data_IF_947752568744
#
_entry.id   IF_947752568744
#
_cell.length_a   1.000
_cell.length_b   1.000
_cell.length_c   1.000
_cell.angle_alpha   90.00
_cell.angle_beta   90.00
_cell.angle_gamma   90.00
#
_symmetry.space_group_name_H-M   'P 1'
#
loop_
_entity.id
_entity.type
_entity.pdbx_description
1 polymer ?
#
# COMPACT_ATOMS: atom_id res chain seq x y z
N UNK A 1 14.82 -10.22 -18.77
CA UNK A 1 13.93 -9.91 -19.56
C UNK A 1 13.14 -8.61 -19.15
N UNK A 2 13.21 -7.73 -20.07
CA UNK A 2 12.32 -6.25 -20.63
C UNK A 2 11.40 -6.22 -21.51
N UNK A 3 10.32 -5.97 -20.75
CA UNK A 3 8.95 -5.80 -21.68
C UNK A 3 9.49 -4.25 -22.44
N UNK A 4 9.57 -4.25 -23.50
CA UNK A 4 9.39 -2.49 -24.42
C UNK A 4 8.86 -1.83 -24.11
N UNK A 5 9.01 -0.60 -24.44
CA UNK A 5 7.77 0.27 -24.49
C UNK A 5 6.97 0.30 -25.59
N UNK A 6 5.70 0.64 -25.05
CA UNK A 6 4.06 0.01 -25.59
C UNK A 6 3.97 -1.27 -25.71
N UNK A 7 4.83 -2.56 -25.58
CA UNK A 7 4.93 -3.90 -25.40
C UNK A 7 3.55 -4.71 -25.70
N UNK A 8 2.28 -4.33 -24.27
CA UNK A 8 0.76 -4.58 -25.15
C UNK A 8 -0.34 -3.47 -24.96
N UNK A 9 0.08 -2.38 -25.55
CA UNK A 9 -0.71 -1.02 -25.47
C UNK A 9 -1.81 -1.61 -25.78
N UNK A 10 -3.40 -1.17 -25.29
CA UNK A 10 -4.20 -1.17 -26.32
C UNK A 10 -4.87 -2.38 -26.42
N UNK A 11 -4.36 -3.34 -25.80
CA UNK A 11 -4.15 -4.96 -25.79
C UNK A 11 -5.71 -5.72 -25.44
N UNK A 12 -6.64 -5.46 -25.84
CA UNK A 12 -7.81 -5.97 -25.62
C UNK A 12 -8.07 -7.42 -24.97
N UNK A 13 -7.04 -8.54 -25.91
CA UNK A 13 -7.50 -9.80 -25.93
C UNK A 13 -6.45 -10.82 -24.71
N UNK A 14 -5.67 -9.61 -24.15
CA UNK A 14 -4.68 -10.24 -22.71
C UNK A 14 -5.29 -10.37 -21.71
N UNK A 15 -5.38 -12.04 -21.28
CA UNK A 15 -6.41 -11.77 -20.01
C UNK A 15 -5.12 -12.13 -18.76
N UNK A 16 -4.10 -12.93 -19.49
CA UNK A 16 -3.06 -13.18 -18.10
C UNK A 16 -1.40 -12.67 -18.97
N UNK A 17 -1.07 -12.24 -17.60
CA UNK A 17 1.02 -12.36 -18.08
C UNK A 17 1.38 -13.28 -16.92
N UNK A 18 2.21 -13.91 -17.08
CA UNK A 18 2.59 -14.79 -16.44
C UNK A 18 4.48 -14.72 -16.82
N UNK A 19 5.21 -13.94 -15.88
CA UNK A 19 6.92 -14.50 -16.07
C UNK A 19 7.44 -15.15 -15.08
N UNK A 20 8.17 -16.17 -15.97
CA UNK A 20 8.87 -17.08 -15.32
C UNK A 20 10.36 -17.18 -15.36
N UNK A 21 10.71 -16.15 -16.07
CA UNK A 21 12.12 -16.15 -15.48
C UNK A 21 12.57 -15.86 -14.30
N UNK A 22 13.93 -16.00 -14.14
CA UNK A 22 14.91 -17.04 -12.82
C UNK A 22 15.64 -14.81 -12.23
N UNK A 23 15.18 -13.94 -13.27
CA UNK A 23 15.47 -12.66 -13.17
C UNK A 23 14.29 -11.87 -12.58
N UNK A 24 15.10 -10.09 -12.07
CA UNK A 24 13.70 -9.67 -11.82
C UNK A 24 12.76 -8.95 -13.01
N UNK A 25 11.60 -9.00 -13.32
CA UNK A 25 10.77 -8.83 -14.82
C UNK A 25 10.97 -6.83 -14.73
N UNK A 26 11.78 -6.12 -15.79
CA UNK A 26 11.81 -4.78 -16.30
C UNK A 26 10.37 -4.70 -17.32
N UNK A 27 9.56 -3.92 -16.65
CA UNK A 27 8.30 -3.39 -17.48
C UNK A 27 8.56 -1.96 -17.86
N UNK A 28 8.45 -1.63 -19.35
CA UNK A 28 8.35 -0.71 -20.11
C UNK A 28 7.73 0.75 -19.72
N UNK A 29 7.75 1.35 -20.35
CA UNK A 29 6.52 2.58 -20.74
C UNK A 29 5.75 2.10 -21.33
N UNK A 30 4.36 2.54 -21.08
CA UNK A 30 2.82 2.09 -21.34
C UNK A 30 2.71 0.83 -21.90
N UNK A 31 3.70 -0.16 -21.02
CA UNK A 31 3.65 -1.65 -21.91
C UNK A 31 2.50 -2.66 -21.46
N UNK A 32 1.68 -2.03 -20.47
CA UNK A 32 0.15 -2.35 -20.54
C UNK A 32 -0.73 -1.08 -20.22
N UNK A 33 -0.63 -0.73 -20.85
CA UNK A 33 -1.41 0.91 -21.14
C UNK A 33 -2.32 0.44 -22.08
N UNK A 34 -3.76 0.81 -21.16
CA UNK A 34 -5.34 0.39 -22.30
C UNK A 34 -5.64 -0.83 -22.07
N UNK A 35 -4.46 -2.04 -21.53
CA UNK A 35 -5.04 -3.31 -21.35
C UNK A 35 -6.28 -3.36 -20.20
N UNK A 36 -7.07 -4.25 -20.76
CA UNK A 36 -9.07 -4.27 -20.62
C UNK A 36 -8.95 -5.63 -20.10
N UNK A 37 -8.16 -6.42 -19.70
CA UNK A 37 -8.54 -8.10 -19.42
C UNK A 37 -7.96 -8.44 -18.09
N UNK A 38 -6.13 -7.82 -18.11
CA UNK A 38 -5.64 -8.34 -17.11
C UNK A 38 -6.21 -8.21 -15.88
N UNK A 39 -6.29 -9.35 -14.97
CA UNK A 39 -6.66 -9.46 -13.63
C UNK A 39 -5.43 -9.64 -12.65
N UNK A 40 -4.58 -9.98 -13.08
CA UNK A 40 -3.20 -9.89 -12.17
C UNK A 40 -2.16 -10.45 -13.09
N UNK A 41 -0.82 -9.57 -12.69
CA UNK A 41 0.66 -10.00 -13.25
C UNK A 41 1.46 -10.63 -12.23
N UNK A 42 1.69 -11.70 -13.07
CA UNK A 42 2.75 -12.57 -12.35
C UNK A 42 4.31 -12.68 -12.85
N UNK A 43 4.96 -12.28 -11.95
CA UNK A 43 6.85 -12.51 -12.08
C UNK A 43 7.25 -12.88 -10.79
N UNK A 44 7.54 -14.23 -10.68
CA UNK A 44 8.04 -15.15 -9.65
C UNK A 44 9.13 -14.43 -8.95
N UNK A 45 10.37 -13.88 -9.89
CA UNK A 45 11.76 -13.29 -9.30
C UNK A 45 11.01 -11.76 -8.92
N UNK A 46 10.27 -11.15 -8.82
CA UNK A 46 9.66 -10.11 -8.41
C UNK A 46 9.71 -8.95 -10.27
N UNK A 47 9.38 -7.87 -9.80
CA UNK A 47 9.48 -6.93 -10.56
C UNK A 47 11.05 -5.87 -9.97
N UNK A 48 11.96 -5.32 -11.60
CA UNK A 48 12.59 -4.26 -11.38
C UNK A 48 12.26 -3.04 -11.31
N UNK A 49 11.54 -2.69 -12.31
CA UNK A 49 11.67 -1.32 -12.36
C UNK A 49 10.11 -1.80 -13.28
N UNK A 50 9.51 -0.55 -13.05
CA UNK A 50 8.36 0.32 -14.00
C UNK A 50 8.60 1.52 -14.56
N UNK A 51 8.22 1.47 -15.77
CA UNK A 51 7.85 2.55 -16.80
C UNK A 51 6.91 3.67 -16.67
N UNK A 52 7.09 4.89 -16.69
CA UNK A 52 5.46 5.73 -16.92
C UNK A 52 4.07 5.07 -17.55
N UNK A 53 3.32 5.54 -17.15
CA UNK A 53 2.08 4.94 -17.69
C UNK A 53 1.84 3.35 -18.30
N UNK A 54 2.73 2.78 -17.14
CA UNK A 54 3.45 0.91 -18.00
C UNK A 54 1.74 0.21 -17.69
N UNK A 55 0.60 0.78 -16.74
CA UNK A 55 -0.71 -0.01 -16.47
C UNK A 55 -1.91 1.07 -16.70
N UNK A 56 -1.44 2.37 -17.37
CA UNK A 56 -2.74 3.08 -17.11
C UNK A 56 -3.43 2.60 -17.86
N UNK A 57 -4.85 2.73 -17.22
CA UNK A 57 -6.11 2.93 -17.85
C UNK A 57 -6.36 0.99 -17.88
N UNK A 58 -5.49 0.42 -17.21
CA UNK A 58 -5.51 -0.98 -16.97
C UNK A 58 -7.20 -1.41 -15.98
N UNK A 59 -8.31 -1.19 -16.21
CA UNK A 59 -9.85 -1.48 -15.60
C UNK A 59 -10.03 -2.98 -15.49
N UNK A 60 -8.75 -4.11 -15.83
CA UNK A 60 -9.15 -4.93 -15.09
C UNK A 60 -8.16 -5.72 -14.02
N UNK A 61 -6.87 -5.44 -13.62
CA UNK A 61 -5.97 -5.17 -12.86
C UNK A 61 -6.51 -5.33 -12.02
N UNK A 62 -6.58 -6.16 -10.68
CA UNK A 62 -7.13 -6.10 -9.39
C UNK A 62 -5.91 -6.38 -8.45
N UNK A 63 -4.48 -6.74 -8.40
CA UNK A 63 -3.72 -6.66 -7.53
C UNK A 63 -2.05 -6.91 -8.85
N UNK A 64 -1.27 -6.16 -7.38
CA UNK A 64 -0.46 -6.11 -7.61
C UNK A 64 0.79 -6.11 -6.93
N UNK A 65 2.10 -6.70 -6.52
CA UNK A 65 2.87 -6.99 -5.55
C UNK A 65 3.98 -6.22 -6.30
N UNK A 66 4.69 -5.15 -5.45
CA UNK A 66 5.94 -3.95 -5.96
C UNK A 66 7.19 -4.35 -5.11
N UNK A 67 6.84 -5.28 -4.25
CA UNK A 67 8.50 -5.69 -3.54
C UNK A 67 9.35 -6.12 -4.48
N UNK A 68 10.35 -4.66 -3.81
CA UNK A 68 11.92 -4.29 -4.48
C UNK A 68 11.71 -3.14 -4.95
N UNK A 69 10.51 -2.39 -5.76
CA UNK A 69 10.29 -1.53 -6.06
C UNK A 69 11.22 -0.07 -5.26
N UNK A 70 11.77 0.83 -6.13
CA UNK A 70 12.28 1.72 -5.56
C UNK A 70 11.25 3.00 -6.01
N UNK A 71 10.87 3.00 -6.74
CA UNK A 71 9.67 3.74 -7.66
C UNK A 71 8.72 3.70 -8.14
N UNK A 72 7.12 4.12 -7.86
CA UNK A 72 6.12 4.13 -8.39
C UNK A 72 5.91 5.25 -9.85
N UNK A 73 6.49 5.03 -10.56
CA UNK A 73 6.42 6.06 -12.01
C UNK A 73 5.22 6.70 -12.15
N UNK A 74 4.99 8.18 -12.84
CA UNK A 74 4.14 8.80 -13.32
C UNK A 74 3.15 8.14 -13.63
N UNK A 75 1.83 8.08 -13.98
CA UNK A 75 0.39 7.48 -14.17
C UNK A 75 0.74 5.92 -13.85
N UNK A 76 1.63 5.20 -12.91
CA UNK A 76 2.03 4.12 -13.74
C UNK A 76 0.48 3.12 -13.80
N UNK A 77 -0.08 3.50 -12.48
CA UNK A 77 -1.34 2.93 -12.35
C UNK A 77 -2.97 3.58 -12.56
N UNK A 78 -2.46 4.95 -13.67
CA UNK A 78 -3.83 5.76 -13.50
C UNK A 78 -5.10 5.15 -14.10
N UNK A 79 -6.17 4.98 -13.50
CA UNK A 79 -7.28 4.84 -14.12
C UNK A 79 -7.28 3.33 -14.24
N UNK A 80 -6.90 2.61 -12.90
CA UNK A 80 -6.78 1.07 -13.12
C UNK A 80 -7.89 1.16 -11.65
N UNK A 81 -9.17 1.22 -12.67
CA UNK A 81 -10.28 1.76 -11.80
C UNK A 81 -10.34 0.08 -10.96
N UNK A 82 -10.16 -1.26 -11.10
CA UNK A 82 -10.84 -2.35 -10.15
C UNK A 82 -9.60 -2.51 -9.50
N UNK A 83 -8.22 -1.37 -9.19
CA UNK A 83 -7.12 -1.94 -8.36
C UNK A 83 -7.71 -1.84 -6.86
N UNK A 84 -7.62 -3.06 -6.39
CA UNK A 84 -7.92 -2.84 -4.85
C UNK A 84 -6.76 -3.25 -3.89
N UNK A 85 -5.98 -4.44 -4.41
CA UNK A 85 -4.49 -4.48 -3.49
C UNK A 85 -3.19 -3.75 -4.05
N UNK A 86 -2.28 -3.51 -3.42
CA UNK A 86 -0.85 -2.88 -3.59
C UNK A 86 -0.36 -3.73 -2.57
N UNK A 87 0.50 -4.05 -2.82
CA UNK A 87 1.64 -4.97 -1.68
C UNK A 87 2.74 -4.94 -1.66
N UNK A 88 4.11 -5.18 -0.98
CA UNK A 88 5.24 -4.50 -1.70
C UNK A 88 5.75 -3.69 -1.45
N UNK A 89 5.50 -2.55 -0.75
CA UNK A 89 5.81 -1.13 -0.88
C UNK A 89 7.00 -0.79 0.12
N UNK A 90 7.61 -1.72 0.86
CA UNK A 90 8.43 -1.40 1.77
C UNK A 90 9.84 -0.45 1.47
N UNK A 91 9.86 -0.55 0.10
CA UNK A 91 11.07 -0.47 -0.67
C UNK A 91 11.26 1.22 -1.59
N UNK A 92 9.87 1.53 -1.28
CA UNK A 92 9.33 2.78 -2.19
C UNK A 92 10.05 3.67 -1.73
N UNK A 93 10.72 4.50 -2.23
CA UNK A 93 11.46 5.53 -1.76
C UNK A 93 10.81 6.94 -2.95
N UNK A 94 9.85 6.87 -4.08
CA UNK A 94 9.31 7.92 -4.64
C UNK A 94 7.88 7.06 -5.27
N UNK A 95 6.92 8.02 -4.82
CA UNK A 95 5.50 7.66 -5.81
C UNK A 95 5.24 9.04 -6.56
N UNK A 96 5.29 9.14 -7.90
CA UNK A 96 5.32 10.11 -8.81
C UNK A 96 3.95 10.60 -9.32
N UNK A 97 3.46 11.55 -9.57
CA UNK A 97 2.15 12.45 -10.01
C UNK A 97 1.19 11.17 -10.57
N UNK A 98 -0.08 11.65 -10.22
CA UNK A 98 -1.14 10.59 -10.71
C UNK A 98 -1.12 8.89 -10.39
N UNK A 99 -0.06 8.30 -9.90
CA UNK A 99 0.60 6.64 -9.97
C UNK A 99 -0.86 6.19 -9.48
N UNK A 100 -1.44 6.97 -9.03
CA UNK A 100 -2.41 5.65 -8.44
C UNK A 100 -3.74 6.50 -8.80
N UNK A 101 -4.09 7.88 -9.46
CA UNK A 101 -5.22 8.46 -10.24
C UNK A 101 -5.93 7.63 -10.60
N UNK A 102 -7.55 7.81 -10.33
CA UNK A 102 -8.53 6.85 -10.87
C UNK A 102 -8.51 5.28 -9.93
N UNK A 103 -7.40 4.72 -9.16
CA UNK A 103 -7.80 3.82 -8.74
C UNK A 103 -8.94 3.68 -7.61
N UNK A 104 -10.34 3.73 -7.87
CA UNK A 104 -11.51 3.97 -6.72
C UNK A 104 -11.57 2.51 -5.77
N UNK A 105 -10.72 1.63 -6.59
CA UNK A 105 -11.00 0.43 -5.45
C UNK A 105 -9.80 0.21 -4.47
N UNK A 106 -9.07 0.80 -4.97
CA UNK A 106 -7.92 0.98 -3.53
C UNK A 106 -7.57 1.77 -3.04
N UNK A 107 -8.61 1.30 -1.47
CA UNK A 107 -8.82 2.86 -0.36
C UNK A 107 -7.95 2.86 0.12
N UNK A 108 -7.02 1.90 0.27
CA UNK A 108 -5.89 2.15 1.16
C UNK A 108 -4.64 1.55 1.07
N UNK A 109 -3.61 2.62 1.20
CA UNK A 109 -2.37 2.48 0.75
C UNK A 109 -1.07 2.41 2.11
N UNK A 110 -0.29 2.10 1.46
CA UNK A 110 0.89 1.48 2.54
C UNK A 110 1.89 2.14 2.11
N UNK A 111 2.43 2.99 2.66
CA UNK A 111 4.09 3.40 2.79
C UNK A 111 4.90 3.57 3.96
N UNK A 112 6.36 3.45 3.61
CA UNK A 112 6.94 2.67 4.82
C UNK A 112 8.23 3.73 5.12
N UNK A 113 9.04 4.01 6.04
CA UNK A 113 10.59 5.21 6.19
C UNK A 113 10.73 5.30 4.56
N UNK A 114 11.14 4.56 4.23
CA UNK A 114 11.98 4.88 2.83
C UNK A 114 11.46 5.88 1.77
N UNK A 115 9.94 6.44 2.09
CA UNK A 115 9.57 7.14 1.13
C UNK A 115 9.68 8.42 1.53
N UNK A 116 10.71 9.12 0.88
CA UNK A 116 11.28 10.64 0.57
C UNK A 116 10.58 11.67 0.06
N UNK A 117 9.68 10.87 -1.11
CA UNK A 117 9.13 11.48 -2.37
C UNK A 117 7.41 11.30 -2.80
N UNK A 118 6.40 11.68 -1.92
CA UNK A 118 5.07 11.74 -2.25
C UNK A 118 4.41 13.02 -2.97
N UNK A 119 4.53 12.51 -4.53
CA UNK A 119 4.49 13.46 -5.37
C UNK A 119 2.35 13.20 -6.05
N UNK A 120 1.87 12.01 -5.64
CA UNK A 120 1.04 11.66 -5.83
C UNK A 120 -0.10 12.37 -4.87
N UNK A 121 -1.36 12.87 -5.47
CA UNK A 121 -2.78 13.79 -4.23
C UNK A 121 -3.29 12.50 -3.77
N UNK A 122 -3.15 11.04 -3.86
CA UNK A 122 -3.50 10.26 -3.96
C UNK A 122 -5.18 10.49 -3.69
N UNK A 123 -5.56 11.27 -4.63
CA UNK A 123 -7.14 12.09 -4.72
C UNK A 123 -8.32 10.60 -4.79
N UNK A 124 -8.09 9.63 -4.84
CA UNK A 124 -8.97 8.07 -5.00
C UNK A 124 -8.73 7.38 -4.15
N UNK A 125 -7.42 7.74 -2.95
CA UNK A 125 -7.51 6.63 -1.89
C UNK A 125 -8.28 7.52 -0.68
N UNK A 126 -9.07 6.53 0.10
CA UNK A 126 -9.45 7.71 1.41
C UNK A 126 -8.48 7.51 2.55
N UNK A 127 -7.56 6.19 2.85
CA UNK A 127 -6.78 5.42 3.71
C UNK A 127 -5.07 6.12 3.24
N UNK A 128 -4.28 6.28 3.61
CA UNK A 128 -3.10 6.87 3.74
C UNK A 128 -2.45 5.46 5.13
N UNK A 129 -1.86 4.71 5.04
CA UNK A 129 -0.73 4.04 6.59
C UNK A 129 0.44 4.42 6.20
N UNK A 130 1.15 5.30 7.36
CA UNK A 130 2.68 5.57 6.79
C UNK A 130 3.30 4.98 7.96
N UNK A 131 4.52 4.23 7.67
CA UNK A 131 5.30 3.43 9.10
C UNK A 131 6.41 3.72 8.69
N UNK A 132 6.48 5.43 8.60
CA UNK A 132 7.73 6.11 8.57
C UNK A 132 8.00 6.69 10.34
N UNK A 133 8.47 7.18 10.13
CA UNK A 133 8.92 8.40 11.80
C UNK A 133 8.55 9.77 11.66
N UNK A 134 9.34 10.52 10.26
CA UNK A 134 8.90 11.78 9.83
C UNK A 134 8.28 12.06 8.22
N UNK A 135 7.13 12.97 7.88
CA UNK A 135 6.80 12.49 6.23
C UNK A 135 7.84 12.79 5.25
N UNK A 136 7.53 12.08 3.98
CA UNK A 136 8.26 12.31 3.39
C UNK A 136 8.14 14.24 3.18
N UNK A 137 9.73 14.74 2.62
CA UNK A 137 10.56 15.75 2.65
C UNK A 137 9.97 16.62 0.62
N UNK A 138 8.95 15.59 0.45
CA UNK A 138 8.66 16.15 -0.76
C UNK A 138 6.94 15.53 -1.00
N UNK A 139 6.11 16.62 -1.04
CA UNK A 139 4.76 16.33 -0.67
C UNK A 139 4.06 16.92 -2.09
N UNK A 140 2.97 17.00 -2.17
CA UNK A 140 1.92 16.87 -4.01
C UNK A 140 2.12 18.44 -3.86
N UNK A 141 2.44 19.22 -5.23
CA UNK A 141 2.00 20.68 -5.29
C UNK A 141 1.12 21.12 -5.18
N UNK A 142 1.19 22.18 -4.43
CA UNK A 142 0.08 23.35 -4.17
C UNK A 142 -0.71 22.80 -4.81
N UNK A 143 -0.80 23.36 -6.40
CA UNK A 143 -2.13 23.28 -7.27
C UNK A 143 -2.95 21.75 -7.53
N UNK A 144 -2.09 21.35 -6.85
CA UNK A 144 -2.81 19.50 -6.64
C UNK A 144 -2.83 19.08 -5.34
N UNK A 145 -3.37 19.73 -3.96
CA UNK A 145 -2.35 19.34 -2.85
C UNK A 145 -2.90 17.58 -2.62
N UNK A 146 -2.14 17.35 -1.92
CA UNK A 146 -2.80 15.65 -1.54
C UNK A 146 -4.11 15.79 -0.94
N UNK A 147 -4.68 15.04 -0.84
CA UNK A 147 -6.31 14.62 -0.91
C UNK A 147 -6.51 15.18 0.33
N UNK A 148 -7.13 16.50 0.62
CA UNK A 148 -7.62 16.99 2.29
C UNK A 148 -8.68 15.86 2.69
N UNK A 149 -9.56 14.72 2.54
CA UNK A 149 -10.11 13.90 3.10
C UNK A 149 -9.43 12.79 3.22
N UNK A 150 -8.59 12.44 3.04
CA UNK A 150 -7.41 11.40 3.21
C UNK A 150 -7.06 11.13 4.71
N UNK A 151 -7.26 10.18 5.34
CA UNK A 151 -6.94 9.67 7.02
C UNK A 151 -6.06 9.27 7.04
N UNK A 152 -4.90 9.95 7.57
CA UNK A 152 -3.31 9.61 7.35
C UNK A 152 -3.45 9.09 9.33
N UNK A 153 -2.67 7.54 9.03
CA UNK A 153 -2.70 6.92 10.07
C UNK A 153 -0.94 6.44 9.84
N UNK A 154 -0.71 6.60 11.32
CA UNK A 154 0.51 6.66 11.77
C UNK A 154 1.41 5.97 13.15
N UNK A 155 1.94 5.41 13.16
CA UNK A 155 2.72 4.72 14.15
C UNK A 155 2.73 5.36 15.23
N UNK A 156 3.00 4.73 16.17
CA UNK A 156 3.42 5.44 17.43
C UNK A 156 4.84 6.41 17.61
N UNK A 157 6.13 6.22 16.99
CA UNK A 157 6.91 6.98 16.77
C UNK A 157 6.86 7.84 15.55
N UNK A 158 5.82 7.79 15.00
CA UNK A 158 5.67 9.68 14.20
C UNK A 158 5.18 10.69 15.23
N UNK A 159 6.19 11.87 16.04
CA UNK A 159 5.77 12.46 16.89
C UNK A 159 5.00 13.77 16.40
N UNK A 160 5.11 14.10 14.82
CA UNK A 160 4.45 15.19 14.42
C UNK A 160 2.91 14.94 14.83
N UNK A 161 2.13 16.03 14.90
CA UNK A 161 0.37 15.64 14.71
C UNK A 161 0.05 16.12 13.56
N UNK A 162 0.83 16.15 12.33
CA UNK A 162 0.86 16.47 10.79
C UNK A 162 0.71 15.65 10.24
N UNK A 163 0.63 16.00 9.18
CA UNK A 163 1.33 14.64 7.85
C UNK A 163 0.94 15.26 6.73
N UNK A 164 1.98 16.75 5.30
CA UNK A 164 0.93 17.34 4.59
C UNK A 164 0.03 18.72 4.86
N UNK A 165 -0.31 18.98 6.40
CA UNK A 165 -1.28 19.62 6.77
C UNK A 165 -2.52 19.04 7.21
N UNK A 166 -2.46 17.16 7.03
CA UNK A 166 -3.67 16.44 7.90
C UNK A 166 -3.35 15.88 9.03
N UNK A 167 -4.05 16.06 9.91
CA UNK A 167 -4.16 15.11 10.99
C UNK A 167 -3.39 14.07 11.12
N UNK A 168 -2.29 13.41 11.66
CA UNK A 168 -2.03 12.28 11.84
C UNK A 168 -2.41 11.49 12.58
N UNK A 169 -3.57 10.21 12.84
CA UNK A 169 -3.79 9.41 13.47
C UNK A 169 -3.39 8.19 13.85
N UNK A 170 -3.53 8.07 15.19
CA UNK A 170 -2.52 7.01 15.76
C UNK A 170 -3.51 5.79 16.30
N UNK A 171 -3.78 4.62 15.56
CA UNK A 171 -5.01 3.71 16.05
C UNK A 171 -4.46 3.26 17.48
N UNK A 172 -3.54 3.16 17.72
CA UNK A 172 -2.86 2.27 18.85
C UNK A 172 -2.91 0.83 18.71
N UNK A 173 -3.42 0.31 17.32
CA UNK A 173 -3.53 -1.14 17.27
C UNK A 173 -2.26 -2.11 17.72
N UNK A 174 -2.40 -3.28 18.61
CA UNK A 174 -1.37 -3.73 19.13
C UNK A 174 -0.78 -4.88 17.54
N UNK A 175 0.35 -5.45 18.03
CA UNK A 175 0.91 -6.30 16.60
C UNK A 175 -0.04 -7.39 16.67
N UNK A 176 -1.08 -8.03 17.56
CA UNK A 176 -2.18 -8.78 17.12
C UNK A 176 -3.50 -8.25 16.77
N UNK A 177 -3.77 -7.33 16.19
CA UNK A 177 -4.57 -5.72 15.89
C UNK A 177 -3.71 -5.30 14.50
N UNK A 178 -5.12 -4.91 13.68
CA UNK A 178 -5.40 -3.85 12.67
C UNK A 178 -6.30 -2.76 12.63
N UNK A 179 -6.49 -1.69 12.15
CA UNK A 179 -7.29 -0.80 12.05
C UNK A 179 -8.48 -1.06 11.37
N UNK A 180 -9.77 -1.11 11.82
CA UNK A 180 -10.99 -1.10 10.86
C UNK A 180 -11.00 -0.07 10.85
N UNK A 181 -10.61 -0.13 9.50
CA UNK A 181 -11.04 0.72 8.33
C UNK A 181 -12.69 1.13 7.91
N UNK A 182 -13.52 -0.10 8.79
CA UNK A 182 -14.82 0.32 8.26
C UNK A 182 -15.56 0.92 9.00
N UNK A 183 -14.97 1.37 10.36
CA UNK A 183 -15.79 2.62 11.18
C UNK A 183 -15.45 3.59 10.40
N UNK A 184 -16.69 4.26 10.28
CA UNK A 184 -16.79 5.19 10.06
C UNK A 184 -16.32 6.85 11.21
N UNK A 185 -15.15 7.04 11.01
CA UNK A 185 -14.30 8.71 11.57
C UNK A 185 -15.16 9.28 11.16
N UNK A 186 -15.98 10.05 12.34
CA UNK A 186 -16.93 11.41 11.86
C UNK A 186 -16.54 12.48 10.51
N UNK A 187 -16.85 12.86 9.90
CA UNK A 187 -16.25 13.70 8.92
C UNK A 187 -17.11 14.97 9.65
N UNK A 188 -15.59 15.66 9.73
CA UNK A 188 -16.08 16.51 10.76
C UNK A 188 -16.51 17.90 10.01
N UNK A 189 -17.46 18.73 10.99
CA UNK A 189 -17.90 19.91 10.77
C UNK A 189 -18.59 20.14 12.26
N UNK A 190 -18.18 21.02 13.23
CA UNK A 190 -16.73 21.69 12.65
C UNK A 190 -15.16 20.52 12.93
N UNK A 191 -14.38 20.95 12.31
CA UNK A 191 -12.78 19.77 12.93
C UNK A 191 -13.13 19.65 14.64
N UNK A 192 -12.50 18.23 14.72
CA UNK A 192 -12.07 18.29 16.24
C UNK A 192 -10.80 18.00 16.63
N UNK A 193 -10.61 17.97 17.28
CA UNK A 193 -8.59 17.38 18.00
C UNK A 193 -8.57 16.14 17.64
N UNK A 194 -7.46 15.92 17.38
CA UNK A 194 -6.72 14.34 16.64
C UNK A 194 -6.93 13.68 17.99
N UNK A 195 -7.24 13.91 19.07
CA UNK A 195 -7.43 12.94 20.07
C UNK A 195 -8.98 12.27 20.29
N UNK A 196 -10.08 13.11 19.77
CA UNK A 196 -11.55 12.52 19.59
C UNK A 196 -12.10 11.70 18.30
N UNK A 197 -10.70 11.76 17.54
CA UNK A 197 -11.00 11.13 16.16
C UNK A 197 -9.83 9.61 16.18
N UNK A 198 -8.97 9.89 17.38
CA UNK A 198 -8.07 8.47 17.46
C UNK A 198 -9.00 7.85 18.70
N UNK A 199 -9.97 8.38 19.43
CA UNK A 199 -10.99 7.47 20.44
C UNK A 199 -11.94 6.57 19.62
N UNK A 200 -12.28 7.49 18.57
CA UNK A 200 -13.26 7.09 17.56
C UNK A 200 -12.62 5.73 16.82
N UNK A 201 -11.36 5.31 16.70
CA UNK A 201 -10.77 4.47 16.09
C UNK A 201 -10.93 2.75 16.59
N UNK A 202 -11.15 1.98 16.07
CA UNK A 202 -10.61 0.52 16.19
C UNK A 202 -9.85 -0.09 15.95
N UNK A 203 -9.25 -1.19 16.94
CA UNK A 203 -8.63 -2.29 16.61
C UNK A 203 -9.52 -3.71 16.22
N UNK A 204 -9.38 -4.05 14.94
CA UNK A 204 -10.02 -5.85 15.20
C UNK A 204 -8.64 -6.49 15.36
N UNK A 205 -8.98 -8.29 16.06
CA UNK A 205 -8.14 -8.82 16.22
C UNK A 205 -7.66 -9.41 15.19
N UNK A 206 -6.75 -9.65 14.53
CA UNK A 206 -5.84 -10.54 13.75
C UNK A 206 -6.40 -12.30 13.86
N UNK A 207 -6.58 -12.51 12.77
CA UNK A 207 -6.54 -14.35 12.47
C UNK A 207 -5.78 -14.56 13.35
N UNK A 208 -5.89 -15.63 14.07
CA UNK A 208 -5.14 -16.49 15.21
C UNK A 208 -3.74 -17.08 14.18
N UNK A 209 -3.22 -17.07 12.97
CA UNK A 209 -2.25 -17.42 12.50
C UNK A 209 -1.60 -16.18 11.77
N UNK A 210 -2.44 -14.79 11.95
CA UNK A 210 -1.40 -13.25 11.51
C UNK A 210 -1.01 -13.08 12.59
N UNK A 211 -0.19 -11.94 12.13
CA UNK A 211 0.16 -10.28 13.37
C UNK A 211 0.11 -9.46 12.02
N UNK A 212 0.33 -8.41 12.93
CA UNK A 212 0.56 -7.29 12.32
C UNK A 212 2.30 -6.71 12.72
N UNK A 213 3.00 -5.90 11.62
CA UNK A 213 4.38 -5.58 11.59
C UNK A 213 4.19 -4.69 12.88
N UNK A 214 3.64 -3.71 13.23
CA UNK A 214 2.93 -2.54 14.46
C UNK A 214 1.80 -2.02 14.42
N UNK A 215 0.66 -2.74 13.80
CA UNK A 215 -0.71 -2.45 14.35
C UNK A 215 -1.07 -1.11 13.41
N UNK A 216 -0.19 -0.27 12.73
CA UNK A 216 -0.69 0.23 11.59
C UNK A 216 -1.34 0.23 10.26
N UNK A 217 -1.83 -0.85 10.31
CA UNK A 217 -2.14 -1.43 8.88
C UNK A 217 -3.90 -1.72 9.10
N UNK A 218 -4.40 -2.01 7.89
CA UNK A 218 -6.08 -2.30 7.82
C UNK A 218 -6.15 -3.92 7.62
N UNK A 219 -5.31 -4.45 8.07
CA UNK A 219 -4.75 -5.72 7.53
C UNK A 219 -3.83 -6.25 8.28
N UNK A 220 -3.13 -7.72 8.32
CA UNK A 220 -2.04 -8.33 9.51
C UNK A 220 -1.30 -9.08 8.23
N UNK A 221 -0.02 -8.22 7.82
CA UNK A 221 0.40 -8.67 6.89
C UNK A 221 1.24 -10.47 7.41
N UNK A 222 1.78 -10.68 8.42
CA UNK A 222 2.95 -11.44 8.25
C UNK A 222 1.97 -12.75 9.10
N UNK A 223 2.15 -14.00 7.87
CA UNK A 223 1.29 -15.33 8.25
C UNK A 223 2.32 -15.62 8.72
N UNK A 224 1.76 -16.39 10.22
CA UNK A 224 2.84 -17.47 11.08
C UNK A 224 2.26 -18.62 11.31
N UNK A 225 1.52 -19.17 9.98
CA UNK A 225 1.34 -20.54 10.21
C UNK A 225 2.30 -21.29 9.96
N UNK A 226 3.55 -21.70 8.99
CA UNK A 226 4.44 -22.45 9.02
C UNK A 226 5.18 -22.26 10.33
N UNK A 227 5.15 -20.93 11.23
CA UNK A 227 5.98 -20.84 12.77
C UNK A 227 5.26 -21.42 13.72
N UNK A 228 3.76 -21.06 13.67
CA UNK A 228 2.94 -22.33 14.72
C UNK A 228 2.96 -23.48 14.55
N UNK A 229 3.38 -24.21 13.31
CA UNK A 229 3.19 -25.39 13.09
C UNK A 229 4.65 -26.05 13.83
N UNK A 230 5.79 -25.07 14.01
CA UNK A 230 6.57 -25.64 14.35
C UNK A 230 6.87 -25.13 16.06
N UNK A 231 6.45 -24.16 16.21
CA UNK A 231 6.11 -24.27 18.00
C UNK A 231 4.46 -23.58 18.30
N UNK A 232 4.49 -24.98 18.63
CA UNK A 232 2.58 -24.96 18.96
C UNK A 232 2.14 -24.21 19.83
N UNK A 233 3.19 -23.49 21.16
CA UNK A 233 2.85 -22.16 21.72
C UNK A 233 3.24 -21.07 21.74
N UNK A 234 3.64 -20.91 20.35
CA UNK A 234 4.07 -19.54 19.84
C UNK A 234 2.44 -18.85 19.11
N UNK A 235 2.73 -17.67 19.99
CA UNK A 235 1.80 -16.29 19.78
C UNK A 235 2.00 -14.86 19.17
N UNK A 236 3.79 -15.07 19.21
CA UNK A 236 4.08 -14.02 18.09
C UNK A 236 5.12 -14.20 17.67
N UNK A 237 5.18 -14.54 16.27
CA UNK A 237 6.30 -15.13 15.05
C UNK A 237 6.88 -13.93 14.32
N UNK A 238 8.06 -14.11 13.81
CA UNK A 238 8.70 -13.51 13.12
C UNK A 238 9.90 -14.01 12.57
N UNK A 239 10.44 -13.67 10.95
CA UNK A 239 11.38 -14.61 10.00
C UNK A 239 11.15 -15.56 10.86
N UNK A 240 10.28 -16.80 10.57
CA UNK A 240 10.57 -17.91 11.21
C UNK A 240 10.52 -18.48 12.76
N UNK A 241 10.93 -17.79 13.84
CA UNK A 241 11.21 -17.86 15.14
C UNK A 241 10.16 -17.35 15.91
N UNK A 242 9.86 -17.90 16.75
CA UNK A 242 8.90 -17.84 18.16
C UNK A 242 9.32 -16.46 19.00
N UNK A 243 8.87 -14.98 18.67
CA UNK A 243 9.21 -13.95 19.36
C UNK A 243 8.25 -14.25 21.24
N UNK A 244 7.57 -14.96 21.19
CA UNK A 244 6.68 -15.06 22.20
C UNK A 244 5.76 -16.21 22.19
N UNK A 245 5.51 -16.68 23.52
CA UNK A 245 4.73 -17.70 23.77
C UNK A 245 3.55 -17.94 24.37
N UNK A 246 2.54 -18.76 24.43
CA UNK A 246 1.68 -18.38 25.05
C UNK A 246 1.68 -18.75 26.47
N UNK A 247 1.56 -17.74 27.38
CA UNK A 247 1.80 -18.19 29.01
C UNK A 247 0.65 -19.13 29.46
N UNK A 248 1.22 -20.68 29.97
CA UNK A 248 0.49 -21.58 31.04
C UNK A 248 0.27 -20.37 32.14
#
# INVERSE_FOLDING_TARGET
MALCEDAFQDNTDITSFVYEGTDKLVIGKNAFKGVTKIVSLTANSGIQSLGTSAFEGDVALTKIDLTGLAEIPESAFKGCSKLADVTGTENVATVQKDAFNGCVKLLSVNFYAPLTKLLDSLASQNNLFFHGTVQPTTLPDPTTPINNKLKVFVTDSYTAGTFGGLIALKANCTTLQCVDITTKIPDENPPQPAANMEKALKCVDCDSKKMSVDGNNYYCEIDMTECIKTHADCRICTKGKCKKCVTS
#
